data_IF_321184813513
#
_entry.id   IF_321184813513
#
_cell.length_a   1.000
_cell.length_b   1.000
_cell.length_c   1.000
_cell.angle_alpha   90.00
_cell.angle_beta   90.00
_cell.angle_gamma   90.00
#
_symmetry.space_group_name_H-M   'P 1'
#
loop_
_entity.id
_entity.type
_entity.pdbx_description
1 polymer ?
#
# COMPACT_ATOMS: atom_id res chain seq x y z
N UNK A 1 39.15 16.45 2.09
CA UNK A 1 38.12 16.96 2.35
C UNK A 1 37.33 15.51 1.36
N UNK A 2 36.71 14.81 2.34
CA UNK A 2 35.77 13.72 1.29
C UNK A 2 34.96 13.77 0.96
N UNK A 3 34.37 13.97 -0.02
CA UNK A 3 32.49 14.33 -0.42
C UNK A 3 32.28 12.92 -0.21
N UNK A 4 31.86 12.47 0.90
CA UNK A 4 30.48 11.15 0.83
C UNK A 4 29.29 11.73 -0.06
N UNK A 5 29.17 11.19 -1.02
CA UNK A 5 28.20 10.98 -2.09
C UNK A 5 27.48 9.86 -0.83
N UNK A 6 26.48 10.67 -0.42
CA UNK A 6 25.16 9.61 0.28
C UNK A 6 24.49 9.10 -0.88
N UNK A 7 25.19 8.17 -1.81
CA UNK A 7 24.19 6.72 -2.41
C UNK A 7 22.57 6.88 -1.68
N UNK A 8 21.72 7.76 -2.24
CA UNK A 8 20.23 7.68 -1.95
C UNK A 8 19.47 6.76 -2.47
N UNK A 9 19.75 5.73 -1.34
CA UNK A 9 18.70 4.06 -1.93
C UNK A 9 17.66 4.65 -3.05
N UNK A 10 17.22 3.58 -4.07
CA UNK A 10 16.40 3.75 -4.75
C UNK A 10 15.19 3.63 -4.02
N UNK A 11 14.12 4.40 -3.99
CA UNK A 11 12.91 4.24 -3.25
C UNK A 11 11.87 4.02 -4.27
N UNK A 12 11.28 2.90 -3.30
CA UNK A 12 10.48 1.95 -4.37
C UNK A 12 9.10 2.98 -4.74
N UNK A 13 9.28 2.79 -6.63
CA UNK A 13 8.49 3.85 -7.05
C UNK A 13 6.62 3.07 -7.45
N UNK A 14 6.74 1.53 -7.52
CA UNK A 14 5.38 0.55 -7.68
C UNK A 14 5.52 -0.34 -7.36
N UNK A 15 4.62 -0.78 -6.65
CA UNK A 15 4.29 -2.34 -6.75
C UNK A 15 2.86 -3.02 -6.84
N UNK A 16 2.90 -4.03 -6.41
CA UNK A 16 1.39 -4.70 -6.83
C UNK A 16 0.67 -5.36 -5.78
N UNK A 17 -0.59 -4.85 -5.29
CA UNK A 17 -1.59 -5.68 -4.24
C UNK A 17 -2.31 -6.60 -4.75
N UNK A 18 -2.21 -7.54 -4.69
CA UNK A 18 -3.53 -8.75 -4.58
C UNK A 18 -4.45 -8.67 -4.02
N UNK A 19 -5.58 -8.53 -3.57
CA UNK A 19 -6.95 -8.84 -2.95
C UNK A 19 -7.95 -9.93 -2.99
N UNK A 20 -8.51 -10.54 -2.28
CA UNK A 20 -9.36 -11.39 -2.67
C UNK A 20 -9.93 -10.95 -3.73
N UNK A 21 -10.38 -10.15 -4.20
CA UNK A 21 -11.25 -10.24 -5.37
C UNK A 21 -10.68 -9.07 -6.70
N UNK A 22 -8.98 -8.65 -5.93
CA UNK A 22 -8.84 -7.57 -7.11
C UNK A 22 -7.23 -7.34 -7.11
N UNK A 23 -6.62 -6.96 -8.13
CA UNK A 23 -5.47 -6.33 -8.38
C UNK A 23 -5.23 -5.53 -8.77
N UNK A 24 -4.38 -4.17 -7.61
CA UNK A 24 -4.37 -3.46 -7.67
C UNK A 24 -2.44 -3.00 -8.18
N UNK A 25 -2.39 -1.84 -9.24
CA UNK A 25 -1.17 -1.19 -9.47
C UNK A 25 -0.95 -0.25 -8.47
N UNK A 26 -0.08 0.10 -7.11
CA UNK A 26 0.26 0.86 -6.47
C UNK A 26 1.53 1.89 -6.59
N UNK A 27 1.42 2.88 -6.88
CA UNK A 27 2.25 3.47 -7.50
C UNK A 27 2.84 5.03 -6.28
N UNK A 28 3.83 5.37 -5.92
CA UNK A 28 4.06 6.38 -4.97
C UNK A 28 4.19 7.86 -5.54
N UNK A 29 4.09 8.15 -6.85
CA UNK A 29 4.16 9.32 -7.20
C UNK A 29 3.23 9.14 -8.64
N UNK A 30 2.19 9.95 -8.82
CA UNK A 30 1.55 10.00 -10.16
C UNK A 30 2.16 10.98 -11.09
N UNK A 31 1.64 10.44 -12.28
CA UNK A 31 2.18 10.81 -13.47
C UNK A 31 2.50 12.19 -14.23
N UNK A 32 0.87 12.84 -13.27
CA UNK A 32 0.89 14.52 -13.86
C UNK A 32 1.66 15.54 -12.73
N UNK A 33 0.90 16.36 -12.99
CA UNK A 33 0.90 17.95 -12.58
C UNK A 33 0.07 17.64 -11.40
N UNK A 34 -1.20 17.14 -11.85
CA UNK A 34 -2.30 17.06 -11.46
C UNK A 34 -3.10 15.91 -10.54
N UNK A 35 -1.78 14.70 -10.22
CA UNK A 35 -2.14 13.48 -9.69
C UNK A 35 -0.56 14.03 -8.99
N UNK A 36 -0.35 14.41 -8.11
CA UNK A 36 1.28 14.33 -7.75
C UNK A 36 1.23 13.39 -6.48
N UNK A 37 0.28 13.06 -5.99
CA UNK A 37 0.23 12.31 -4.97
C UNK A 37 -0.06 10.68 -5.18
N UNK A 38 0.18 9.57 -4.38
CA UNK A 38 0.96 8.05 -4.46
C UNK A 38 -1.14 8.06 -4.71
N UNK A 39 -1.00 6.72 -5.70
CA UNK A 39 -2.35 5.91 -6.05
C UNK A 39 -2.22 4.43 -6.01
N UNK A 40 -3.66 3.93 -5.71
CA UNK A 40 -3.74 2.50 -6.10
C UNK A 40 -4.65 2.64 -7.49
N UNK A 41 -4.08 1.73 -8.33
CA UNK A 41 -5.44 1.43 -9.76
C UNK A 41 -5.94 -0.14 -9.79
N UNK A 42 -7.08 0.08 -9.45
CA UNK A 42 -7.19 -1.52 -10.03
C UNK A 42 -7.17 -2.14 -11.50
N UNK A 43 -6.25 -3.04 -11.66
CA UNK A 43 -5.93 -3.16 -13.11
C UNK A 43 -6.77 -4.69 -13.14
N UNK A 44 -7.08 -5.40 -12.35
CA UNK A 44 -8.01 -6.53 -12.79
C UNK A 44 -8.71 -6.79 -11.32
N UNK A 45 -10.25 -7.55 -11.90
CA UNK A 45 -11.40 -7.64 -10.84
C UNK A 45 -12.06 -9.45 -11.02
N UNK A 46 -12.34 -9.68 -10.14
CA UNK A 46 -12.96 -11.65 -10.22
C UNK A 46 -13.85 -11.10 -9.45
N UNK A 47 -15.34 -11.81 -9.97
CA UNK A 47 -16.51 -11.26 -9.27
C UNK A 47 -16.45 -10.12 -9.30
N UNK A 48 -18.06 -9.83 -8.34
CA UNK A 48 -18.51 -8.32 -8.28
C UNK A 48 -17.29 -7.75 -7.59
N UNK A 49 -17.45 -5.92 -7.26
CA UNK A 49 -16.89 -5.04 -6.66
C UNK A 49 -17.89 -3.43 -6.86
N UNK A 50 -17.89 -3.19 -5.74
CA UNK A 50 -18.22 -1.82 -5.60
C UNK A 50 -17.65 -1.07 -6.54
N UNK A 51 -16.51 -1.19 -6.86
CA UNK A 51 -15.27 -0.11 -7.44
C UNK A 51 -14.93 -0.97 -8.64
N UNK A 52 -15.83 -0.60 -9.68
CA UNK A 52 -15.27 -1.19 -11.03
C UNK A 52 -13.61 -1.61 -11.59
N UNK A 53 -13.77 -1.82 -12.54
CA UNK A 53 -12.16 -2.06 -13.02
C UNK A 53 -11.78 -0.85 -12.99
N UNK A 54 -10.37 -0.05 -13.32
CA UNK A 54 -9.76 0.67 -13.77
C UNK A 54 -10.01 1.93 -12.97
N UNK A 55 -10.84 1.44 -11.67
CA UNK A 55 -11.16 2.54 -10.61
C UNK A 55 -9.44 2.83 -9.93
N UNK A 56 -9.45 4.05 -9.58
CA UNK A 56 -8.42 4.93 -8.61
C UNK A 56 -8.53 5.13 -7.55
N UNK A 57 -7.84 4.76 -6.60
CA UNK A 57 -7.78 5.42 -5.42
C UNK A 57 -6.66 6.41 -4.58
N UNK A 58 -7.31 7.64 -4.83
CA UNK A 58 -5.86 8.70 -4.80
C UNK A 58 -6.83 10.27 -4.02
N UNK A 59 -7.28 9.58 -2.78
CA UNK A 59 -7.95 10.80 -2.33
C UNK A 59 -7.08 11.13 -0.63
N UNK A 60 -6.36 10.51 -0.91
CA UNK A 60 -5.05 10.86 -0.15
C UNK A 60 -3.92 11.09 -0.35
N UNK A 61 -2.81 11.60 0.70
CA UNK A 61 -1.49 11.53 0.24
C UNK A 61 -0.33 10.87 0.40
N UNK A 62 -1.00 9.75 1.27
CA UNK A 62 -0.50 8.60 1.30
C UNK A 62 -1.08 7.15 1.47
N UNK A 63 -0.28 6.27 1.13
CA UNK A 63 -0.83 4.93 0.93
C UNK A 63 -0.55 4.16 2.06
N UNK A 64 -1.43 3.41 3.02
CA UNK A 64 -1.57 2.74 3.88
C UNK A 64 -1.90 1.31 3.03
N UNK A 65 -0.49 0.20 3.49
CA UNK A 65 -0.61 -1.69 3.63
C UNK A 65 -1.09 -1.45 4.51
N UNK A 66 -2.12 -2.15 5.25
CA UNK A 66 -2.74 -3.13 6.46
C UNK A 66 -3.65 -4.10 6.19
N UNK A 67 -4.40 -4.67 6.66
CA UNK A 67 -5.24 -5.90 5.88
C UNK A 67 -5.58 -5.65 4.65
N UNK A 68 -6.43 -4.08 4.70
CA UNK A 68 -6.78 -3.78 3.39
C UNK A 68 -5.59 -2.27 2.47
N UNK A 69 -5.78 -2.24 1.54
CA UNK A 69 -5.22 -1.19 0.69
C UNK A 69 -5.73 0.35 1.05
N UNK A 70 -5.18 1.23 1.46
CA UNK A 70 -6.34 2.42 2.13
C UNK A 70 -5.61 3.51 1.92
N UNK A 71 -6.06 4.74 0.99
CA UNK A 71 -5.60 6.16 1.00
C UNK A 71 -5.85 6.90 1.87
N UNK A 72 -4.84 7.69 2.93
CA UNK A 72 -4.99 8.67 3.97
C UNK A 72 -4.37 9.94 3.60
N UNK A 73 -4.75 10.66 4.60
CA UNK A 73 -4.32 12.05 5.07
C UNK A 73 -3.74 12.28 5.98
N UNK A 74 -2.21 11.87 6.57
CA UNK A 74 -1.46 12.08 7.81
C UNK A 74 -2.18 13.49 8.28
N UNK A 75 -2.47 13.14 9.77
CA UNK A 75 -3.23 14.30 10.94
C UNK A 75 -2.15 15.06 11.13
N UNK A 76 -0.85 14.77 11.34
CA UNK A 76 0.24 16.05 11.55
C UNK A 76 0.49 17.08 10.03
N UNK A 77 0.65 17.94 11.01
CA UNK A 77 1.29 19.24 9.61
C UNK A 77 0.55 19.05 8.43
N UNK A 78 -0.40 18.85 7.82
CA UNK A 78 -1.56 19.27 6.66
C UNK A 78 -2.84 20.36 7.09
N UNK A 79 -2.81 20.91 6.09
CA UNK A 79 -3.85 22.09 5.82
C UNK A 79 -5.26 21.83 6.61
N UNK A 80 -5.75 20.39 6.48
CA UNK A 80 -7.05 19.95 7.05
C UNK A 80 -6.83 19.42 8.66
N UNK A 81 -5.81 19.30 8.97
CA UNK A 81 -5.45 18.98 10.92
C UNK A 81 -4.70 20.22 10.99
N UNK A 82 -4.59 21.35 10.84
CA UNK A 82 -3.37 22.56 11.60
C UNK A 82 -3.71 21.96 12.90
N UNK A 83 -3.96 21.69 13.64
CA UNK A 83 -4.38 21.94 15.04
C UNK A 83 -3.49 20.57 15.98
N UNK A 84 -3.34 19.70 14.91
CA UNK A 84 -2.52 18.50 15.70
C UNK A 84 -0.82 18.33 15.24
N UNK A 85 -0.10 18.86 16.18
CA UNK A 85 1.40 18.37 16.12
C UNK A 85 2.02 17.31 15.97
N UNK A 86 0.76 16.59 15.88
CA UNK A 86 1.07 14.45 16.28
C UNK A 86 0.26 13.99 15.23
N UNK A 87 1.24 12.81 14.74
CA UNK A 87 0.82 11.90 13.41
C UNK A 87 0.24 10.73 14.83
N UNK A 88 -0.71 10.20 14.67
CA UNK A 88 -0.91 8.98 15.30
C UNK A 88 -0.85 7.73 14.56
N UNK A 89 -0.37 6.49 15.14
CA UNK A 89 -0.31 5.57 15.14
C UNK A 89 -1.14 5.23 14.24
N UNK A 90 -1.09 4.92 13.04
CA UNK A 90 -2.53 3.70 11.61
C UNK A 90 -3.60 3.31 12.35
N UNK A 91 -3.28 2.14 13.36
CA UNK A 91 -3.40 1.34 14.18
C UNK A 91 -4.55 1.86 15.06
N UNK A 92 -4.24 2.92 15.74
CA UNK A 92 -4.92 3.66 16.69
C UNK A 92 -5.68 4.74 16.24
N UNK A 93 -5.85 4.55 15.19
CA UNK A 93 -6.64 5.67 14.18
C UNK A 93 -8.03 5.16 13.93
N UNK A 94 -8.91 5.23 14.13
CA UNK A 94 -10.62 4.86 13.44
C UNK A 94 -10.99 5.22 12.03
N UNK A 95 -10.27 3.94 11.36
CA UNK A 95 -10.12 4.34 9.57
C UNK A 95 -11.54 4.27 9.15
N UNK A 96 -12.82 3.71 9.56
CA UNK A 96 -14.13 3.51 8.83
C UNK A 96 -14.67 4.46 8.69
N UNK A 97 -14.06 6.29 8.58
CA UNK A 97 -14.27 7.29 7.81
C UNK A 97 -13.99 7.16 6.19
N UNK A 98 -12.44 6.68 6.23
CA UNK A 98 -11.79 6.48 5.19
C UNK A 98 -12.20 5.57 4.08
N UNK A 99 -13.43 6.43 3.30
CA UNK A 99 -13.67 5.61 2.09
C UNK A 99 -13.23 4.95 1.00
N UNK A 100 -12.08 4.08 1.47
CA UNK A 100 -11.66 3.48 0.21
C UNK A 100 -10.59 1.95 0.89
N UNK A 101 -11.51 1.03 1.72
CA UNK A 101 -11.20 -0.44 2.07
C UNK A 101 -11.21 -0.90 0.90
N UNK A 102 -10.22 -1.34 0.31
CA UNK A 102 -9.93 -2.83 -0.43
C UNK A 102 -10.48 -3.87 0.11
N UNK A 103 -11.09 -5.45 -0.39
CA UNK A 103 -10.88 -6.42 0.34
C UNK A 103 -9.43 -6.91 0.86
N UNK A 104 -9.51 -7.82 1.82
CA UNK A 104 -8.32 -8.20 2.51
C UNK A 104 -7.20 -8.43 1.22
N UNK A 105 -5.79 -7.61 1.73
CA UNK A 105 -4.86 -8.42 0.83
C UNK A 105 -4.40 -9.39 1.26
N UNK A 106 -4.31 -10.82 -0.39
CA UNK A 106 -3.61 -11.91 -0.16
C UNK A 106 -2.15 -11.66 -0.04
N UNK A 107 -1.33 -11.28 -1.18
CA UNK A 107 -0.16 -11.05 -0.89
C UNK A 107 0.03 -9.68 -1.93
N UNK A 108 1.65 -9.40 -1.81
CA UNK A 108 2.42 -8.00 -2.47
C UNK A 108 3.58 -8.44 -3.26
N UNK A 109 3.70 -8.03 -4.31
CA UNK A 109 4.67 -7.85 -5.18
C UNK A 109 5.43 -6.64 -5.82
N UNK A 110 6.89 -6.92 -6.63
CA UNK A 110 7.53 -6.30 -7.06
C UNK A 110 7.10 -6.19 -8.37
N UNK A 111 6.92 -6.92 -9.50
CA UNK A 111 6.57 -7.12 -10.47
C UNK A 111 4.80 -7.67 -10.98
N UNK A 112 4.48 -6.64 -12.19
CA UNK A 112 2.66 -7.41 -12.60
C UNK A 112 3.14 -8.98 -12.56
N UNK A 113 3.45 -9.89 -13.10
CA UNK A 113 3.44 -10.93 -13.66
C UNK A 113 3.09 -11.67 -12.51
N UNK A 114 4.28 -11.87 -11.92
CA UNK A 114 4.10 -12.96 -10.52
C UNK A 114 2.49 -12.50 -9.79
N UNK A 115 2.31 -11.03 -9.61
CA UNK A 115 0.62 -10.71 -9.18
C UNK A 115 -0.17 -10.96 -9.82
N UNK A 116 -0.22 -11.46 -11.23
CA UNK A 116 -1.24 -12.00 -11.96
C UNK A 116 -1.07 -13.15 -11.84
N UNK A 117 0.04 -14.26 -11.38
CA UNK A 117 0.05 -15.64 -11.51
C UNK A 117 -0.35 -15.92 -9.83
N UNK A 118 -0.35 -15.13 -9.01
CA UNK A 118 -1.49 -15.12 -7.85
C UNK A 118 -2.92 -14.79 -7.83
N UNK A 119 -3.44 -13.65 -8.73
CA UNK A 119 -4.45 -13.61 -8.95
C UNK A 119 -5.20 -14.61 -9.66
N UNK A 120 -4.84 -15.18 -10.36
CA UNK A 120 -5.29 -16.50 -11.01
C UNK A 120 -5.19 -17.77 -10.17
N UNK A 121 -4.98 -17.69 -8.75
CA UNK A 121 -5.13 -18.62 -8.18
C UNK A 121 -6.66 -18.74 -7.38
N UNK A 122 -7.32 -19.86 -7.13
CA UNK A 122 -8.94 -20.57 -7.04
C UNK A 122 -8.83 -20.05 -5.45
N UNK A 123 -7.88 -20.50 -4.64
CA UNK A 123 -8.32 -20.78 -3.18
C UNK A 123 -7.70 -19.77 -2.39
N UNK A 124 -7.19 -18.48 -2.61
CA UNK A 124 -6.78 -17.58 -2.14
C UNK A 124 -7.32 -17.09 -0.83
N UNK A 125 -6.21 -17.31 0.03
CA UNK A 125 -6.87 -16.53 1.54
C UNK A 125 -6.01 -14.98 2.15
N UNK A 126 -6.53 -14.41 2.88
CA UNK A 126 -5.87 -13.13 3.09
C UNK A 126 -4.68 -13.35 4.25
N UNK A 127 -3.53 -12.72 3.49
CA UNK A 127 -2.28 -12.87 3.96
C UNK A 127 -1.96 -14.21 3.61
N UNK A 128 -1.79 -14.58 2.62
CA UNK A 128 -1.76 -16.01 1.76
C UNK A 128 -0.36 -16.48 1.94
N UNK A 129 0.20 -17.63 3.22
CA UNK A 129 1.35 -17.91 2.92
C UNK A 129 2.30 -18.57 2.25
N UNK A 130 1.79 -18.70 0.79
CA UNK A 130 2.27 -18.91 -0.34
C UNK A 130 3.33 -18.10 -0.81
N UNK A 131 2.72 -16.71 -0.42
CA UNK A 131 3.21 -15.72 -1.35
C UNK A 131 4.04 -14.62 0.16
N UNK A 132 4.84 -15.21 0.99
CA UNK A 132 5.31 -14.64 1.88
C UNK A 132 6.35 -13.87 2.02
N UNK A 133 7.07 -14.80 0.78
CA UNK A 133 8.59 -13.85 0.62
C UNK A 133 8.20 -12.94 -0.23
N UNK A 134 7.33 -13.03 -1.54
CA UNK A 134 7.37 -11.66 -1.94
C UNK A 134 6.64 -10.53 -1.41
N UNK A 135 6.23 -10.87 -0.19
CA UNK A 135 5.14 -9.78 0.30
C UNK A 135 6.10 -8.77 1.16
N UNK A 136 7.07 -9.93 2.30
CA UNK A 136 8.14 -9.09 2.48
C UNK A 136 9.31 -8.88 1.73
N UNK A 137 9.10 -9.31 0.89
CA UNK A 137 10.24 -8.16 0.14
C UNK A 137 9.60 -6.93 -0.45
N UNK A 138 8.35 -6.60 -0.65
CA UNK A 138 8.02 -5.72 -0.77
C UNK A 138 7.55 -4.56 0.25
N UNK A 139 7.78 -5.28 0.93
CA UNK A 139 7.41 -4.81 2.94
C UNK A 139 9.09 -3.99 3.01
N UNK A 140 10.01 -4.63 2.91
CA UNK A 140 11.02 -4.52 2.62
C UNK A 140 12.29 -3.04 2.01
N UNK A 141 11.21 -3.02 0.55
CA UNK A 141 11.95 -2.58 -0.22
C UNK A 141 10.90 -0.95 0.03
N UNK A 142 9.40 -1.06 0.73
CA UNK A 142 9.14 0.25 0.93
C UNK A 142 9.73 0.82 2.44
N UNK A 143 10.13 0.17 3.14
CA UNK A 143 11.14 0.36 4.66
C UNK A 143 10.27 0.94 5.70
N UNK A 144 10.51 1.71 6.83
CA UNK A 144 10.01 2.29 7.60
C UNK A 144 9.92 3.88 7.30
N UNK A 145 10.61 4.51 6.51
CA UNK A 145 10.58 6.01 6.65
C UNK A 145 9.90 6.21 5.14
N UNK A 146 9.24 5.61 4.06
CA UNK A 146 9.45 5.91 2.87
C UNK A 146 8.01 6.64 3.00
N UNK A 147 8.15 7.94 1.72
CA UNK A 147 7.91 9.25 2.15
C UNK A 147 6.16 9.24 1.77
N UNK A 148 6.22 8.01 1.28
CA UNK A 148 4.07 7.91 0.37
C UNK A 148 3.63 6.57 0.88
N UNK A 149 4.21 5.78 1.44
CA UNK A 149 4.05 4.24 1.87
C UNK A 149 3.90 3.98 3.26
N UNK A 150 2.77 3.37 3.85
CA UNK A 150 3.19 2.99 5.05
C UNK A 150 2.58 1.62 5.63
N UNK A 151 3.74 0.92 5.84
CA UNK A 151 2.99 -0.27 6.29
C UNK A 151 2.79 -0.41 7.85
N UNK A 152 1.15 -0.91 7.62
CA UNK A 152 0.74 -0.96 9.27
C UNK A 152 1.03 -2.13 9.49
N UNK A 153 1.33 -2.60 10.96
CA UNK A 153 1.27 -3.67 11.58
C UNK A 153 0.12 -4.46 11.79
N UNK A 154 -0.29 -5.33 11.04
CA UNK A 154 -1.71 -6.36 10.99
C UNK A 154 -0.90 -7.61 11.58
N UNK A 155 -1.87 -8.75 11.98
CA UNK A 155 -1.22 -10.17 12.08
C UNK A 155 -1.99 -10.56 10.95
N UNK A 156 -0.84 -11.48 10.48
CA UNK A 156 -1.09 -12.33 8.99
C UNK A 156 -0.17 -11.71 8.12
N UNK A 157 -0.08 -10.08 8.13
CA UNK A 157 0.33 -9.46 7.05
C UNK A 157 2.67 -9.73 6.52
N UNK A 158 2.82 -11.09 7.34
CA UNK A 158 4.06 -11.57 7.12
C UNK A 158 5.29 -10.16 7.89
N UNK A 159 4.56 -9.84 8.88
CA UNK A 159 5.50 -9.08 9.33
C UNK A 159 6.10 -9.66 11.06
N UNK A 160 7.39 -10.32 11.37
CA UNK A 160 7.75 -10.35 12.45
C UNK A 160 6.78 -9.64 13.56
N UNK A 161 5.55 -10.49 14.08
CA UNK A 161 5.78 -10.26 15.74
C UNK A 161 7.39 -9.59 16.67
N UNK A 162 7.15 -8.42 17.05
CA UNK A 162 8.68 -8.00 17.48
C UNK A 162 8.80 -8.95 18.70
N UNK A 163 9.41 -10.04 18.99
CA UNK A 163 9.17 -10.07 20.36
C UNK A 163 9.88 -8.95 21.60
#
# INVERSE_FOLDING_TARGET
MIKLAKMKKKELQVFFAVTMTSIYRVVAHGKTKYQPYPYAKKIGLRGESQLPLGTVIDDGMMIAVAKHLQSYIPEGHSMVSCQTSYVRNLADVNTMWWKTGTSPIVALFLKKREALDCFEQTDLVPCDPRWLDQTKAVIAAIGDDHPTFTVCRFPGLGLPVAI
#
